data_IF_410648651580
#
_entry.id   IF_410648651580
#
_cell.length_a   1.000
_cell.length_b   1.000
_cell.length_c   1.000
_cell.angle_alpha   90.00
_cell.angle_beta   90.00
_cell.angle_gamma   90.00
#
_symmetry.space_group_name_H-M   'P 1'
#
loop_
_entity.id
_entity.type
_entity.pdbx_description
1 polymer ?
#
# COMPACT_ATOMS: atom_id res chain seq x y z
N UNK A 1 0.76 -12.91 17.03
CA UNK A 1 0.88 -13.37 15.52
C UNK A 1 1.03 -14.46 15.63
N UNK A 2 1.22 -15.64 16.62
CA UNK A 2 1.56 -16.93 16.46
C UNK A 2 0.44 -17.82 15.96
N UNK A 3 -0.98 -17.40 15.93
CA UNK A 3 -2.44 -18.17 15.81
C UNK A 3 -2.71 -17.15 15.17
N UNK A 4 -2.73 -15.88 14.55
CA UNK A 4 -3.26 -15.33 13.32
C UNK A 4 -2.98 -15.10 11.73
N UNK A 5 -3.34 -15.15 11.47
CA UNK A 5 -3.22 -14.95 9.62
C UNK A 5 -3.07 -13.45 9.57
N UNK A 6 -1.80 -13.49 9.51
CA UNK A 6 -0.86 -12.34 9.51
C UNK A 6 0.29 -12.02 8.96
N UNK A 7 0.15 -10.70 7.80
CA UNK A 7 1.29 -10.16 7.36
C UNK A 7 1.85 -9.18 7.70
N UNK A 8 3.37 -8.78 8.02
CA UNK A 8 4.17 -7.36 7.47
C UNK A 8 4.28 -7.10 6.38
N UNK A 9 4.39 -6.12 5.97
CA UNK A 9 4.54 -5.46 5.05
C UNK A 9 5.44 -3.73 5.17
N UNK A 10 6.22 -4.37 4.91
CA UNK A 10 7.69 -2.52 4.84
C UNK A 10 7.70 -2.13 3.26
N UNK A 11 7.28 -0.63 4.07
CA UNK A 11 6.14 0.48 3.15
C UNK A 11 7.91 1.03 2.60
N UNK A 12 9.01 1.22 3.73
CA UNK A 12 9.56 2.15 3.51
C UNK A 12 10.34 2.93 2.54
N UNK A 13 10.72 1.60 1.83
CA UNK A 13 11.58 2.20 0.28
C UNK A 13 10.41 2.61 -0.75
N UNK A 14 9.08 2.81 -0.36
CA UNK A 14 7.84 3.03 -1.29
C UNK A 14 7.14 4.20 -0.83
N UNK A 15 7.71 5.19 0.57
CA UNK A 15 7.38 6.57 0.89
C UNK A 15 7.08 7.20 -0.09
N UNK A 16 8.25 7.70 -0.83
CA UNK A 16 8.14 8.90 -1.43
C UNK A 16 8.83 8.86 -2.70
N UNK A 17 7.94 9.43 -3.80
CA UNK A 17 8.64 9.53 -4.99
C UNK A 17 9.50 10.89 -5.51
N UNK A 18 10.71 11.22 -6.05
CA UNK A 18 11.44 12.04 -6.05
C UNK A 18 11.15 12.27 -7.46
N UNK A 19 10.46 11.88 -8.61
CA UNK A 19 10.03 12.30 -10.01
C UNK A 19 8.77 12.23 -9.66
N UNK A 20 7.92 13.24 -10.88
CA UNK A 20 6.54 13.38 -10.93
C UNK A 20 6.27 12.55 -11.97
N UNK A 21 4.92 11.43 -11.99
CA UNK A 21 4.64 10.48 -12.62
C UNK A 21 3.30 10.86 -13.32
N UNK A 22 2.90 10.51 -14.14
CA UNK A 22 1.29 10.64 -15.44
C UNK A 22 0.25 10.68 -14.02
N UNK A 23 0.34 9.91 -13.13
CA UNK A 23 -1.09 9.23 -12.18
C UNK A 23 -0.51 9.92 -10.86
N UNK A 24 0.67 10.68 -10.98
CA UNK A 24 0.88 11.40 -9.32
C UNK A 24 2.17 12.10 -9.37
N UNK A 25 1.70 13.01 -8.78
CA UNK A 25 3.25 14.27 -7.97
C UNK A 25 4.19 13.45 -7.52
N UNK A 26 5.05 14.41 -7.62
CA UNK A 26 6.31 14.42 -6.91
C UNK A 26 6.33 14.41 -5.05
N UNK A 27 6.49 13.25 -4.26
CA UNK A 27 5.94 13.82 -2.68
C UNK A 27 5.83 12.21 -2.38
N UNK A 28 5.14 12.46 -1.28
CA UNK A 28 4.74 11.06 -0.36
C UNK A 28 3.74 9.75 -1.41
N UNK A 29 3.32 8.75 -1.28
CA UNK A 29 3.85 7.63 -2.21
C UNK A 29 1.90 7.39 -2.46
N UNK A 30 1.80 7.46 -1.26
CA UNK A 30 0.56 6.37 -0.60
C UNK A 30 0.13 4.94 -1.00
N UNK A 31 1.40 4.04 -1.42
CA UNK A 31 1.64 2.71 -2.35
C UNK A 31 0.84 1.87 -0.76
N UNK A 32 0.21 0.51 -1.73
CA UNK A 32 0.03 -0.19 -0.82
C UNK A 32 -1.93 0.10 -0.29
N UNK A 33 -2.23 1.76 0.06
CA UNK A 33 -3.37 1.86 -0.08
C UNK A 33 -4.30 1.08 -0.71
N UNK A 34 -4.58 1.43 -1.76
CA UNK A 34 -5.43 0.93 -2.77
C UNK A 34 -5.35 -0.43 -2.86
N UNK A 35 -4.39 -1.14 -2.92
CA UNK A 35 -4.28 -3.00 -2.62
C UNK A 35 -5.11 -2.81 -1.23
N UNK A 36 -5.22 -2.58 -0.30
CA UNK A 36 -5.25 -3.05 0.87
C UNK A 36 -6.72 -2.77 1.06
N UNK A 37 -7.45 -1.53 0.43
CA UNK A 37 -8.78 -1.05 0.06
C UNK A 37 -9.71 -2.54 -0.61
N UNK A 38 -8.87 -3.12 -1.89
CA UNK A 38 -9.16 -4.40 -2.90
C UNK A 38 -9.37 -5.00 -1.79
N UNK A 39 -8.16 -5.30 -0.65
CA UNK A 39 -8.42 -6.60 -0.42
C UNK A 39 -9.60 -6.64 0.62
N UNK A 40 -9.82 -5.35 1.34
CA UNK A 40 -10.62 -6.03 1.80
C UNK A 40 -12.17 -5.96 1.55
N UNK A 41 -11.99 -5.18 0.30
CA UNK A 41 -13.52 -5.23 -0.21
C UNK A 41 -13.68 -7.09 -0.95
N UNK A 42 -12.90 -7.62 -1.83
CA UNK A 42 -12.63 -8.82 -2.07
C UNK A 42 -12.77 -9.73 -0.83
N UNK A 43 -12.95 -9.67 0.22
CA UNK A 43 -13.36 -10.13 1.26
C UNK A 43 -14.55 -10.03 1.82
N UNK A 44 -15.06 -9.14 1.35
CA UNK A 44 -16.56 -8.71 1.80
C UNK A 44 -17.57 -9.36 1.00
N UNK A 45 -17.38 -9.98 -0.19
CA UNK A 45 -18.30 -10.83 -1.11
C UNK A 45 -17.64 -12.19 -0.38
#
# INVERSE_FOLDING_TARGET
VDKARWAHLDIAGTAWHDDPKPFRSKGPSGVAIRTLVNLVEKRAE
#
